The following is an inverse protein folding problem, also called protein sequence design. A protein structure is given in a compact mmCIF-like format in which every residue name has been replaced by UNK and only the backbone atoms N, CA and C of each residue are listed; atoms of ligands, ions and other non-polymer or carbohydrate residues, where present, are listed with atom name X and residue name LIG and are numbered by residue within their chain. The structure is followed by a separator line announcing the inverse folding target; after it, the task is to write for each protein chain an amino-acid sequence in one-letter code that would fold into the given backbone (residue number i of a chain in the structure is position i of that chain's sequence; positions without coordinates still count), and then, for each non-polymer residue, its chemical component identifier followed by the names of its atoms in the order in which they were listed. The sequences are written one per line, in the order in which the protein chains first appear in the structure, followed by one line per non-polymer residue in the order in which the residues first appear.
data_IF_159179554180
#
_entry.id   IF_159179554180
#
_cell.length_a   1.000
_cell.length_b   1.000
_cell.length_c   1.000
_cell.angle_alpha   90.00
_cell.angle_beta   90.00
_cell.angle_gamma   90.00
#
_symmetry.space_group_name_H-M   'P 1'
#
loop_
_entity.id
_entity.type
_entity.pdbx_description
1 polymer ?
#
# COMPACT_ATOMS: atom_id res chain seq x y z
N UNK A 1 16.37 -8.98 2.21
CA UNK A 1 15.24 -7.98 1.93
C UNK A 1 15.40 -7.87 0.64
N UNK A 2 13.84 -8.17 0.01
CA UNK A 2 13.51 -8.22 -1.73
C UNK A 2 12.91 -6.96 -1.87
N UNK A 3 13.26 -6.61 -3.11
CA UNK A 3 13.19 -4.82 -3.79
C UNK A 3 11.73 -5.09 -4.81
N UNK A 4 10.68 -4.49 -4.25
CA UNK A 4 9.11 -4.61 -5.48
C UNK A 4 9.19 -3.10 -5.54
N UNK A 5 8.06 -3.06 -6.70
CA UNK A 5 7.72 -1.69 -6.96
C UNK A 5 6.53 -1.17 -6.68
N UNK A 6 6.65 0.13 -6.58
CA UNK A 6 4.95 0.40 -5.98
C UNK A 6 4.58 1.36 -6.66
N UNK A 7 3.15 1.12 -7.37
CA UNK A 7 2.91 1.59 -8.04
C UNK A 7 0.88 2.54 -7.29
N UNK A 8 1.85 3.65 -7.74
CA UNK A 8 1.09 5.14 -7.31
C UNK A 8 -0.41 5.55 -7.81
N UNK A 9 -1.45 4.97 -7.16
CA UNK A 9 -2.95 5.20 -7.83
C UNK A 9 -2.70 6.87 -8.07
N UNK A 10 -2.22 7.42 -7.18
CA UNK A 10 -2.68 8.63 -6.83
C UNK A 10 -1.74 9.85 -7.73
N UNK A 11 -0.77 9.40 -7.97
CA UNK A 11 -0.55 10.26 -9.43
C UNK A 11 -0.12 9.84 -10.69
N UNK A 12 -0.86 8.77 -10.93
CA UNK A 12 -1.03 8.15 -12.24
C UNK A 12 -2.27 7.18 -12.49
N UNK A 13 -2.33 7.62 -13.81
CA UNK A 13 -3.71 6.61 -14.29
C UNK A 13 -3.36 5.65 -14.38
N UNK A 14 -4.98 4.60 -14.67
CA UNK A 14 -4.86 3.38 -15.23
C UNK A 14 -3.67 2.66 -15.92
N UNK A 15 -3.70 3.31 -17.15
CA UNK A 15 -2.84 2.54 -18.19
C UNK A 15 -1.40 3.03 -18.00
N UNK A 16 -1.11 3.98 -17.40
CA UNK A 16 0.26 4.06 -16.89
C UNK A 16 0.86 3.28 -15.56
N UNK A 17 -0.03 3.06 -14.80
CA UNK A 17 0.11 1.98 -14.07
C UNK A 17 -0.01 0.54 -14.36
N UNK A 18 -0.62 -0.01 -15.73
CA UNK A 18 -0.58 -1.25 -16.20
C UNK A 18 1.11 -0.97 -16.86
N UNK A 19 1.31 0.17 -17.43
CA UNK A 19 2.79 0.30 -17.74
C UNK A 19 3.85 -0.01 -16.82
N UNK A 20 3.70 0.99 -15.91
CA UNK A 20 5.02 0.65 -15.06
C UNK A 20 4.90 -0.72 -14.59
N UNK A 21 3.78 -1.56 -14.25
CA UNK A 21 3.92 -2.72 -14.05
C UNK A 21 4.78 -3.52 -14.73
N UNK A 22 4.64 -3.79 -16.12
CA UNK A 22 5.01 -4.02 -17.08
C UNK A 22 7.01 -3.81 -16.95
N UNK A 23 7.25 -2.69 -16.69
CA UNK A 23 8.85 -1.93 -16.60
C UNK A 23 9.09 -2.83 -15.29
N UNK A 24 8.48 -2.74 -14.42
CA UNK A 24 9.13 -3.29 -12.58
C UNK A 24 9.13 -4.30 -13.33
N UNK A 25 8.30 -5.29 -13.65
CA UNK A 25 8.57 -6.78 -14.56
C UNK A 25 10.22 -6.82 -15.25
N UNK A 26 10.60 -6.21 -16.25
CA UNK A 26 11.12 -6.06 -17.35
C UNK A 26 12.58 -5.57 -16.42
N UNK A 27 12.46 -4.54 -15.27
CA UNK A 27 13.36 -4.14 -14.52
C UNK A 27 13.91 -5.12 -13.43
N UNK A 28 13.48 -6.38 -13.18
CA UNK A 28 13.67 -7.21 -12.12
C UNK A 28 12.78 -6.60 -10.77
N UNK A 29 12.12 -6.22 -10.91
CA UNK A 29 11.31 -6.42 -9.16
C UNK A 29 10.55 -7.58 -8.71
N UNK A 30 10.72 -7.32 -7.74
CA UNK A 30 10.45 -9.00 -7.39
C UNK A 30 8.65 -9.21 -7.06
N UNK A 31 8.33 -8.20 -6.91
CA UNK A 31 6.39 -7.89 -6.92
C UNK A 31 6.00 -6.48 -6.92
N UNK A 32 4.69 -6.02 -6.68
CA UNK A 32 4.01 -4.84 -6.83
C UNK A 32 3.27 -4.75 -5.64
N UNK A 33 3.25 -3.18 -5.20
CA UNK A 33 2.19 -2.59 -4.81
C UNK A 33 1.55 -1.77 -5.25
N UNK A 34 -0.05 -1.52 -4.74
CA UNK A 34 -0.66 -0.54 -5.95
C UNK A 34 -1.78 0.04 -4.47
N UNK A 35 -1.57 1.24 -4.48
CA UNK A 35 -2.52 1.63 -3.31
C UNK A 35 -3.92 1.70 -3.74
N UNK A 36 -5.01 2.00 -2.84
CA UNK A 36 -6.52 1.99 -2.80
C UNK A 36 -6.98 3.36 -2.27
N UNK A 37 -7.31 4.39 -2.92
CA UNK A 37 -7.33 5.62 -2.75
C UNK A 37 -8.46 6.07 -3.80
N UNK A 38 -10.06 6.30 -3.16
CA UNK A 38 -11.15 7.39 -3.44
C UNK A 38 -10.36 8.79 -4.10
N UNK A 39 -9.43 9.53 -3.18
CA UNK A 39 -9.10 10.92 -3.53
C UNK A 39 -7.53 10.78 -3.44
N UNK A 40 -7.01 11.35 -4.37
CA UNK A 40 -5.29 11.29 -4.50
C UNK A 40 -5.34 12.35 -2.70
N UNK A 41 -4.22 12.57 -2.01
CA UNK A 41 -4.12 12.90 -1.17
C UNK A 41 -4.19 15.19 -1.55
N UNK A 42 -3.64 15.28 -2.79
CA UNK A 42 -3.32 16.56 -2.46
C UNK A 42 -4.12 16.85 -4.47
N UNK A 43 -4.51 17.79 -5.34
CA UNK A 43 -4.51 17.74 -6.67
C UNK A 43 -3.46 17.85 -7.72
N UNK A 44 -2.64 18.05 -7.08
CA UNK A 44 -1.18 17.84 -7.88
C UNK A 44 -1.22 16.56 -8.09
N UNK A 45 -1.32 15.56 -7.23
CA UNK A 45 -0.92 14.12 -7.44
C UNK A 45 -2.11 13.93 -9.13
N UNK A 46 -3.50 14.24 -8.93
CA UNK A 46 -3.96 14.43 -10.28
C UNK A 46 -5.43 13.09 -10.12
N UNK A 47 -4.61 11.86 -9.78
CA UNK A 47 -5.19 10.53 -9.68
C UNK A 47 -5.95 9.52 -9.08
N UNK A 48 -6.61 8.81 -9.29
CA UNK A 48 -7.37 7.70 -8.37
C UNK A 48 -8.31 6.41 -8.68
N UNK A 49 -7.27 6.11 -9.70
CA UNK A 49 -8.19 5.06 -10.29
C UNK A 49 -8.97 3.85 -9.72
N UNK A 50 -9.73 3.11 -10.11
CA UNK A 50 -10.27 2.43 -9.02
C UNK A 50 -9.51 0.81 -9.79
N UNK A 51 -8.96 0.74 -7.82
CA UNK A 51 -7.94 -0.16 -7.89
C UNK A 51 -7.95 -1.68 -8.17
N UNK A 52 -9.63 -2.38 -8.33
CA UNK A 52 -9.53 -3.68 -8.64
C UNK A 52 -9.91 -3.40 -9.98
N UNK A 53 -10.08 -2.33 -11.11
CA UNK A 53 -10.34 -2.62 -12.44
C UNK A 53 -8.88 -2.61 -12.80
N UNK A 54 -8.06 -1.88 -11.73
CA UNK A 54 -6.27 -1.85 -12.11
C UNK A 54 -5.59 -3.23 -12.58
N UNK A 55 -5.79 -3.64 -11.08
CA UNK A 55 -5.16 -5.32 -10.54
C UNK A 55 -5.50 -5.75 -11.94
N UNK A 56 -6.99 -5.80 -12.05
CA UNK A 56 -6.82 -7.05 -13.26
C UNK A 56 -6.57 -6.88 -14.65
N UNK A 57 -6.29 -4.88 -15.32
CA UNK A 57 -5.25 -5.08 -16.36
C UNK A 57 -3.71 -5.53 -15.95
N UNK A 58 -3.28 -5.37 -15.03
CA UNK A 58 -1.77 -5.56 -14.43
C UNK A 58 -1.74 -7.21 -14.24
N UNK A 59 -2.96 -7.94 -14.08
CA UNK A 59 -2.80 -9.32 -13.96
C UNK A 59 -2.61 -10.00 -15.73
N UNK A 60 -3.61 -9.24 -16.22
CA UNK A 60 -3.38 -9.69 -17.67
C UNK A 60 -1.49 -9.03 -18.34
N UNK A 61 -1.10 -7.99 -18.13
CA UNK A 61 0.01 -7.64 -18.46
C UNK A 61 1.27 -8.04 -17.87
N UNK A 62 1.48 -8.72 -16.65
CA UNK A 62 2.37 -9.38 -15.84
C UNK A 62 2.40 -10.62 -15.00
N UNK A 63 3.33 -11.33 -14.83
CA UNK A 63 3.24 -12.00 -14.03
C UNK A 63 3.78 -11.88 -12.44
N UNK A 64 3.83 -10.79 -12.09
CA UNK A 64 4.22 -10.44 -10.82
C UNK A 64 3.11 -10.71 -9.70
N UNK A 65 3.78 -10.67 -8.75
CA UNK A 65 2.70 -11.07 -7.86
C UNK A 65 1.84 -9.01 -7.33
N UNK A 66 1.02 -9.75 -6.90
CA UNK A 66 0.46 -7.65 -6.80
C UNK A 66 -0.21 -8.07 -5.21
N UNK A 67 -0.12 -6.74 -4.51
CA UNK A 67 -0.73 -6.86 -2.75
C UNK A 67 -1.08 -5.80 -3.32
N UNK A 68 -2.61 -5.41 -2.39
CA UNK A 68 -3.31 -3.57 -2.31
C UNK A 68 -2.05 -3.29 -1.19
N UNK A 69 -1.52 -1.98 -1.19
CA UNK A 69 -0.58 -1.26 -0.28
C UNK A 69 -1.75 0.24 0.00
N UNK A 70 -2.86 -0.05 1.31
CA UNK A 70 -3.19 -1.15 1.39
C UNK A 70 -5.15 -0.52 1.06
N UNK A 71 -5.77 -1.93 0.84
CA UNK A 71 -7.31 -1.58 0.95
C UNK A 71 -8.20 -1.41 2.29
N UNK A 72 -9.09 -0.32 2.28
CA UNK A 72 -9.95 -0.49 4.05
C UNK A 72 -11.39 -1.18 3.85
N UNK A 73 -11.59 -2.25 4.18
CA UNK A 73 -12.44 -3.27 3.99
C UNK A 73 -13.57 -2.87 5.17
N UNK A 74 -13.87 -1.24 5.58
CA UNK A 74 -14.82 -1.04 6.80
C UNK A 74 -15.68 -0.20 6.58
N UNK A 75 -15.57 1.02 6.21
CA UNK A 75 -16.62 2.31 5.59
C UNK A 75 -17.00 2.13 4.68
N UNK A 76 -16.13 2.66 3.35
CA UNK A 76 -16.18 2.59 1.79
C UNK A 76 -16.73 1.64 1.58
N UNK A 77 -15.75 0.82 1.67
CA UNK A 77 -16.48 -0.58 0.93
C UNK A 77 -16.93 -1.89 1.79
N UNK A 78 -18.09 -2.37 1.80
CA UNK A 78 -18.11 -4.11 2.66
C UNK A 78 -17.28 -5.06 2.96
N UNK A 79 -17.18 -4.97 4.11
CA UNK A 79 -15.70 -6.99 3.63
C UNK A 79 -16.55 -7.88 2.77
N UNK A 80 -17.72 -8.10 2.15
CA UNK A 80 -18.02 -9.10 1.69
C UNK A 80 -17.84 -8.43 0.18
N UNK A 81 -17.61 -7.61 -0.06
CA UNK A 81 -17.53 -6.83 -1.52
C UNK A 81 -16.10 -7.11 -1.72
N UNK A 82 -15.37 -6.98 -0.55
CA UNK A 82 -13.61 -6.97 -0.89
C UNK A 82 -13.50 -8.37 -0.79
N UNK A 83 -14.00 -8.92 -0.27
CA UNK A 83 -14.28 -10.75 -0.23
C UNK A 83 -14.26 -11.17 -1.71
N UNK A 84 -14.92 -10.80 -2.02
CA UNK A 84 -15.50 -10.97 -3.94
C UNK A 84 -14.46 -10.42 -4.64
N UNK A 85 -14.12 -9.45 -4.36
CA UNK A 85 -13.53 -8.88 -5.32
C UNK A 85 -11.75 -9.23 -5.19
N UNK A 86 -11.20 -9.36 -3.90
CA UNK A 86 -10.06 -10.67 -3.80
C UNK A 86 -9.98 -11.90 -4.52
N UNK A 87 -10.94 -12.22 -4.11
CA UNK A 87 -11.17 -13.83 -4.48
C UNK A 87 -11.03 -14.02 -6.28
N UNK A 88 -11.48 -13.02 -6.70
CA UNK A 88 -11.78 -12.41 -7.87
C UNK A 88 -9.93 -12.37 -8.75
N UNK A 89 -9.42 -11.42 -7.96
CA UNK A 89 -8.42 -11.03 -8.29
C UNK A 89 -7.19 -12.52 -8.02
N UNK A 90 -7.90 -12.94 -7.17
CA UNK A 90 -6.55 -14.53 -7.06
C UNK A 90 -6.61 -15.30 -7.81
N UNK A 91 -7.93 -15.63 -8.14
CA UNK A 91 -8.16 -16.20 -9.70
C UNK A 91 -7.09 -15.47 -10.84
N UNK A 92 -7.29 -14.80 -11.04
CA UNK A 92 -6.82 -13.88 -12.50
C UNK A 92 -5.66 -14.05 -12.43
N UNK A 93 -4.86 -13.34 -11.25
CA UNK A 93 -3.46 -13.85 -10.83
C UNK A 93 -3.18 -15.28 -10.94
N UNK A 94 -4.00 -16.30 -10.86
CA UNK A 94 -3.55 -17.28 -10.54
C UNK A 94 -2.85 -17.78 -9.15
N UNK A 95 -3.25 -16.60 -8.12
CA UNK A 95 -2.79 -17.23 -6.89
C UNK A 95 -1.85 -16.26 -6.45
N UNK A 96 -1.19 -14.97 -7.32
CA UNK A 96 -0.31 -13.96 -7.17
C UNK A 96 -0.56 -12.99 -6.87
N UNK A 97 -2.05 -12.96 -6.12
CA UNK A 97 -2.37 -11.64 -5.39
C UNK A 97 -2.38 -12.05 -3.93
N UNK A 98 -1.90 -10.97 -3.20
CA UNK A 98 -1.96 -10.57 -1.39
C UNK A 98 -2.75 -9.50 -1.51
N UNK A 99 -3.40 -9.48 -0.60
CA UNK A 99 -4.87 -8.50 0.00
C UNK A 99 -4.42 -7.74 0.92
N UNK A 100 -3.43 -6.46 1.00
CA UNK A 100 -3.23 -5.72 2.28
C UNK A 100 -4.24 -5.04 2.84
N UNK A 101 -4.32 -4.95 4.06
CA UNK A 101 -5.42 -4.51 4.68
C UNK A 101 -5.35 -3.40 5.51
N UNK A 102 -6.28 -2.22 5.98
CA UNK A 102 -5.98 -1.02 6.55
C UNK A 102 -7.33 -0.50 7.41
N UNK A 103 -6.91 -0.07 8.29
CA UNK A 103 -8.12 0.63 9.09
C UNK A 103 -8.57 1.94 8.52
N UNK A 104 -7.77 2.42 7.21
CA UNK A 104 -8.24 3.40 6.54
C UNK A 104 -8.05 4.99 6.90
N UNK A 105 -8.62 5.80 6.03
CA UNK A 105 -8.48 7.56 6.35
C UNK A 105 -9.70 8.42 5.98
N UNK A 106 -9.80 8.77 6.84
CA UNK A 106 -11.23 9.99 6.47
C UNK A 106 -11.07 10.57 5.01
N UNK A 107 -10.15 10.67 4.45
CA UNK A 107 -9.92 10.88 3.15
C UNK A 107 -10.77 10.16 1.88
N UNK A 108 -10.59 8.82 1.95
CA UNK A 108 -11.32 8.06 1.33
C UNK A 108 -12.56 7.73 1.90
N UNK A 109 -12.78 7.56 2.99
CA UNK A 109 -14.01 6.45 3.63
C UNK A 109 -15.47 7.24 3.66
N UNK A 110 -14.77 9.00 3.66
CA UNK A 110 -16.13 9.24 4.06
C UNK A 110 -16.87 9.69 3.15
N UNK A 111 -16.23 9.73 1.85
CA UNK A 111 -16.99 9.82 0.50
C UNK A 111 -18.64 9.21 0.20
N UNK A 112 -19.07 8.11 0.96
CA UNK A 112 -20.47 7.46 1.02
C UNK A 112 -21.26 8.40 1.96
N UNK A 113 -20.71 9.57 2.89
CA UNK A 113 -21.54 10.10 3.73
C UNK A 113 -21.80 8.99 4.76
N UNK A 114 -21.16 8.64 5.40
CA UNK A 114 -21.22 7.20 6.37
C UNK A 114 -20.69 8.48 7.38
N UNK A 115 -20.30 8.51 9.18
CA UNK A 115 -19.51 8.21 9.88
C UNK A 115 -18.24 8.17 9.84
N UNK A 116 -17.36 9.00 10.38
CA UNK A 116 -15.61 8.44 10.66
C UNK A 116 -15.64 7.95 11.91
N UNK A 117 -15.17 6.69 12.08
CA UNK A 117 -15.17 6.21 13.59
C UNK A 117 -14.06 6.42 14.04
N UNK A 118 -14.02 6.30 15.29
CA UNK A 118 -12.63 6.33 16.19
C UNK A 118 -11.58 5.40 16.40
N UNK A 119 -10.41 5.48 16.21
CA UNK A 119 -9.14 4.84 15.98
C UNK A 119 -9.74 2.95 16.44
N UNK A 120 -9.96 3.17 17.89
CA UNK A 120 -9.99 1.87 18.57
C UNK A 120 -11.39 1.48 17.82
N UNK A 121 -12.40 1.85 17.40
CA UNK A 121 -13.77 1.28 16.55
C UNK A 121 -13.23 0.76 15.06
N UNK A 122 -12.19 1.38 14.25
CA UNK A 122 -11.93 1.36 12.99
C UNK A 122 -11.15 -0.29 13.58
N UNK A 123 -10.19 -0.60 14.39
CA UNK A 123 -9.12 -1.03 14.55
C UNK A 123 -10.39 -2.83 14.72
N UNK A 124 -11.81 -2.51 15.48
CA UNK A 124 -12.73 -3.79 16.02
C UNK A 124 -13.35 -3.53 14.65
N UNK A 125 -13.41 -2.70 14.08
CA UNK A 125 -14.24 -3.11 12.39
C UNK A 125 -13.54 -3.78 11.54
N UNK A 126 -11.73 -3.07 11.02
CA UNK A 126 -10.82 -4.35 10.90
C UNK A 126 -10.77 -5.83 10.71
N UNK A 127 -10.60 -6.13 12.27
CA UNK A 127 -10.63 -7.55 13.13
C UNK A 127 -12.07 -8.50 12.39
N UNK A 128 -13.25 -7.59 12.85
CA UNK A 128 -14.22 -8.62 12.24
C UNK A 128 -14.81 -8.15 10.85
N UNK A 129 -13.56 -7.50 9.74
CA UNK A 129 -13.79 -7.65 8.53
C UNK A 129 -13.05 -8.52 8.07
N UNK A 130 -11.92 -8.96 8.77
CA UNK A 130 -10.81 -10.02 8.04
C UNK A 130 -11.42 -10.99 8.71
N UNK A 131 -12.25 -11.31 9.53
CA UNK A 131 -13.19 -12.94 9.96
C UNK A 131 -14.16 -12.98 8.57
N UNK A 132 -15.05 -12.12 8.01
CA UNK A 132 -15.93 -12.01 7.38
C UNK A 132 -14.69 -12.58 5.66
N UNK A 133 -13.80 -11.70 5.81
CA UNK A 133 -13.17 -12.30 4.60
C UNK A 133 -12.51 -13.74 4.66
N UNK A 134 -12.12 -13.89 5.70
CA UNK A 134 -11.84 -15.86 5.68
C UNK A 134 -12.95 -16.47 5.94
N UNK A 135 -14.01 -15.97 6.26
CA UNK A 135 -15.52 -16.79 6.19
C UNK A 135 -15.84 -17.08 5.25
N UNK A 136 -16.21 -16.16 3.83
CA UNK A 136 -16.59 -16.04 2.56
C UNK A 136 -15.59 -16.81 1.80
N UNK A 137 -14.43 -16.60 2.15
CA UNK A 137 -13.27 -17.60 1.23
C UNK A 137 -13.41 -19.37 1.51
N UNK A 138 -14.15 -19.52 2.18
CA UNK A 138 -14.31 -21.09 2.89
C UNK A 138 -15.44 -22.02 1.86
N UNK A 139 -16.29 -20.95 0.90
CA UNK A 139 -16.83 -21.03 0.15
C UNK A 139 -18.10 -21.98 0.62
N UNK A 140 -19.43 -22.53 -0.10
CA UNK A 140 -20.77 -22.36 0.53
C UNK A 140 -21.30 -21.33 0.87
N UNK A 141 -22.18 -21.29 1.45
CA UNK A 141 -23.58 -19.93 1.86
C UNK A 141 -23.16 -19.72 3.07
N UNK A 142 -22.75 -18.76 3.15
CA UNK A 142 -22.22 -17.67 4.55
C UNK A 142 -23.20 -16.91 5.02
N UNK A 143 -23.45 -16.55 6.34
CA UNK A 143 -23.97 -15.53 6.99
C UNK A 143 -23.09 -15.55 8.27
N UNK A 144 -23.45 -14.18 8.63
CA UNK A 144 -22.55 -13.67 9.58
C UNK A 144 -23.16 -12.45 10.22
N UNK A 145 -23.36 -12.35 11.38
CA UNK A 145 -24.05 -11.06 12.21
C UNK A 145 -22.90 -10.33 13.29
N UNK A 146 -21.95 -9.58 12.86
CA UNK A 146 -21.57 -9.32 14.21
C UNK A 146 -21.63 -8.14 14.66
N UNK A 147 -20.52 -7.21 15.31
CA UNK A 147 -20.84 -6.09 16.19
C UNK A 147 -20.94 -4.81 14.80
N UNK A 148 -20.24 -5.02 13.72
CA UNK A 148 -20.30 -3.49 12.83
C UNK A 148 -20.76 -3.95 11.55
N UNK A 149 -20.42 -5.60 11.51
CA UNK A 149 -21.21 -6.10 9.87
C UNK A 149 -22.52 -6.99 9.74
N UNK A 150 -22.80 -7.24 8.82
CA UNK A 150 -23.85 -8.12 8.56
C UNK A 150 -24.12 -8.64 7.32
N UNK A 151 -23.48 -10.07 7.22
CA UNK A 151 -24.01 -10.88 6.10
C UNK A 151 -24.91 -11.86 5.78
N UNK A 152 -25.57 -12.16 4.66
CA UNK A 152 -26.82 -12.93 4.96
C UNK A 152 -26.80 -13.54 3.06
N UNK A 153 -27.01 -15.11 4.08
CA UNK A 153 -26.79 -15.80 2.20
C UNK A 153 -25.76 -15.49 1.44
N UNK A 154 -24.68 -15.19 1.47
CA UNK A 154 -23.59 -14.96 0.75
C UNK A 154 -22.53 -16.29 0.12
N UNK A 155 -22.59 -16.39 -0.93
CA UNK A 155 -21.94 -17.71 -1.53
C UNK A 155 -21.17 -16.63 -2.70
N UNK A 156 -19.70 -17.10 -2.51
CA UNK A 156 -18.42 -16.56 -3.66
C UNK A 156 -18.38 -17.95 -4.39
N UNK A 157 -18.81 -17.67 -5.93
CA UNK A 157 -18.43 -19.31 -6.45
C UNK A 157 -16.77 -19.11 -7.60
N UNK A 158 -16.84 -18.42 -7.63
CA UNK A 158 -15.15 -18.14 -8.41
C UNK A 158 -14.23 -17.98 -6.60
N UNK A 159 -13.80 -19.41 -6.22
CA UNK A 159 -12.49 -18.78 -5.40
C UNK A 159 -10.92 -19.54 -5.64
N UNK A 160 -10.18 -19.33 -5.58
CA UNK A 160 -8.66 -19.76 -6.13
C UNK A 160 -8.63 -21.16 -5.13
N UNK A 161 -7.69 -21.84 -5.57
CA UNK A 161 -7.06 -22.73 -4.68
C UNK A 161 -6.64 -22.91 -3.17
N UNK A 162 -6.08 -21.39 -2.85
CA UNK A 162 -5.53 -21.02 -1.94
C UNK A 162 -6.37 -19.83 -1.63
N UNK A 163 -6.96 -19.09 -0.87
CA UNK A 163 -7.40 -17.93 0.00
C UNK A 163 -5.69 -16.73 -0.67
N UNK A 164 -6.13 -16.00 -0.69
CA UNK A 164 -5.03 -14.77 -0.78
C UNK A 164 -4.70 -14.44 0.52
N UNK A 165 -3.14 -14.09 1.04
CA UNK A 165 -3.27 -14.04 2.03
C UNK A 165 -3.20 -12.58 2.44
N UNK A 166 -3.35 -12.18 3.56
CA UNK A 166 -3.82 -10.96 4.09
C UNK A 166 -2.81 -10.57 5.06
N UNK A 167 -2.50 -8.85 4.10
CA UNK A 167 -0.81 -8.27 4.84
C UNK A 167 -1.72 -7.15 5.74
N UNK A 168 -1.71 -7.44 6.88
CA UNK A 168 -2.34 -6.33 7.70
C UNK A 168 -1.25 -4.91 8.28
N UNK A 169 -1.73 -3.38 7.85
CA UNK A 169 -0.93 -2.67 8.14
C UNK A 169 -1.53 -2.02 9.27
N UNK A 170 -0.40 -1.73 9.85
CA UNK A 170 -0.69 -0.69 11.38
C UNK A 170 0.83 0.44 11.66
N UNK A 171 0.31 1.11 12.11
CA UNK A 171 1.53 2.09 12.63
C UNK A 171 1.82 2.57 14.13
N UNK A 172 0.82 1.81 14.92
CA UNK A 172 1.09 2.09 16.23
C UNK A 172 0.99 1.08 17.02
N UNK A 173 1.33 0.80 18.40
CA UNK A 173 1.44 -0.59 19.15
C UNK A 173 0.02 -1.39 19.54
N UNK A 174 -1.33 -0.82 19.25
CA UNK A 174 -2.34 -1.43 19.08
C UNK A 174 -2.71 -2.02 17.75
N UNK A 175 -2.56 -1.53 16.47
CA UNK A 175 -2.36 -1.71 15.12
C UNK A 175 -1.85 -2.97 15.00
N UNK A 176 -0.26 -2.74 15.69
CA UNK A 176 0.77 -3.65 15.50
C UNK A 176 0.09 -5.12 15.83
N UNK A 177 -0.23 -5.10 17.35
CA UNK A 177 -1.11 -6.37 18.13
C UNK A 177 -1.88 -6.80 16.95
N UNK A 178 -2.96 -6.29 16.38
CA UNK A 178 -3.56 -6.55 15.60
C UNK A 178 -3.43 -7.30 14.16
N UNK A 179 -2.28 -6.60 13.82
CA UNK A 179 -1.58 -7.11 12.61
C UNK A 179 -0.82 -8.50 12.73
N UNK A 180 -0.41 -8.65 13.94
CA UNK A 180 0.40 -9.97 14.81
C UNK A 180 -0.94 -10.88 14.72
N UNK A 181 -2.45 -10.81 15.27
CA UNK A 181 -3.23 -11.79 15.54
C UNK A 181 -4.27 -11.73 14.20
N UNK A 182 -4.07 -10.80 13.53
CA UNK A 182 -5.35 -11.26 12.49
C UNK A 182 -4.37 -11.88 10.87
N UNK A 183 -3.17 -11.58 10.70
CA UNK A 183 -2.72 -11.21 9.48
C UNK A 183 -1.50 -12.48 9.34
N UNK A 184 -1.49 -12.56 8.08
CA UNK A 184 -0.61 -13.92 7.62
C UNK A 184 1.08 -12.73 7.07
N UNK A 185 1.21 -11.45 7.25
CA UNK A 185 2.11 -10.34 7.16
C UNK A 185 1.54 -9.39 8.07
N UNK A 186 2.71 -8.05 7.99
CA UNK A 186 2.37 -7.15 8.00
C UNK A 186 2.59 -5.84 7.25
N UNK A 187 2.09 -4.72 6.94
CA UNK A 187 2.73 -3.80 6.09
C UNK A 187 3.06 -2.33 6.78
N UNK A 188 4.05 -1.59 6.58
CA UNK A 188 4.27 -0.27 7.29
C UNK A 188 4.78 0.67 6.26
N UNK A 189 5.59 1.70 6.41
CA UNK A 189 5.57 3.21 5.34
C UNK A 189 6.78 3.29 6.30
N UNK A 190 7.67 2.79 7.51
CA UNK A 190 8.82 3.22 8.29
C UNK A 190 9.80 2.41 8.36
N UNK A 191 11.06 2.20 8.31
CA UNK A 191 12.08 1.47 9.13
C UNK A 191 12.10 1.41 10.51
N UNK A 192 11.10 1.54 11.38
CA UNK A 192 10.76 1.03 12.70
C UNK A 192 11.26 -0.45 13.06
N UNK A 193 12.51 -0.55 13.48
CA UNK A 193 13.04 -1.87 14.03
C UNK A 193 12.29 -1.99 15.22
N UNK A 194 11.46 -1.22 16.23
CA UNK A 194 11.06 -1.24 17.38
C UNK A 194 9.60 -1.87 17.33
N UNK A 195 8.88 -1.55 16.44
CA UNK A 195 7.76 -1.82 16.24
C UNK A 195 7.59 -3.06 15.19
N UNK A 196 8.74 -3.40 14.21
CA UNK A 196 8.89 -4.28 13.88
C UNK A 196 8.93 -5.73 15.25
N UNK A 197 9.73 -5.41 15.61
CA UNK A 197 10.04 -6.41 17.01
C UNK A 197 8.70 -6.78 17.95
N UNK A 198 7.86 -5.76 17.71
CA UNK A 198 6.77 -5.64 18.78
C UNK A 198 5.92 -6.96 17.56
N UNK A 199 5.99 -6.60 16.20
CA UNK A 199 4.60 -7.34 15.57
C UNK A 199 5.58 -9.05 15.75
N UNK A 200 6.85 -8.94 15.49
CA UNK A 200 7.29 -10.30 15.72
C UNK A 200 7.34 -11.17 17.38
N UNK A 201 7.18 -10.44 18.51
CA UNK A 201 7.07 -10.35 19.61
C UNK A 201 5.77 -10.54 20.20
N UNK A 202 4.68 -10.56 19.71
CA UNK A 202 3.20 -10.97 19.44
C UNK A 202 2.92 -12.15 18.39
N UNK A 203 3.91 -12.52 17.86
CA UNK A 203 3.48 -14.21 17.44
C UNK A 203 3.41 -13.90 16.16
N UNK A 204 3.75 -12.32 15.00
CA UNK A 204 3.78 -12.20 13.67
C UNK A 204 4.53 -12.89 13.10
N UNK A 205 4.25 -13.79 12.22
CA UNK A 205 5.02 -15.05 11.65
C UNK A 205 5.60 -14.79 10.03
N UNK A 206 4.29 -14.04 9.60
CA UNK A 206 4.29 -13.74 8.08
C UNK A 206 5.37 -12.43 8.02
N UNK A 207 5.63 -12.01 6.74
CA UNK A 207 6.20 -11.16 6.21
C UNK A 207 6.14 -9.87 6.45
N UNK A 208 7.12 -8.85 6.56
CA UNK A 208 7.02 -7.43 6.96
C UNK A 208 7.41 -7.29 5.71
N UNK A 209 6.51 -5.95 5.30
CA UNK A 209 6.61 -5.58 3.60
C UNK A 209 6.06 -3.85 4.04
N UNK A 210 7.21 -3.24 3.83
CA UNK A 210 7.40 -2.07 3.62
C UNK A 210 7.40 -1.11 2.52
N UNK A 211 6.40 0.28 2.46
CA UNK A 211 6.61 0.97 1.36
C UNK A 211 7.71 2.13 1.58
N UNK A 212 8.40 2.77 0.38
CA UNK A 212 8.76 3.96 0.64
C UNK A 212 8.83 4.68 -1.01
N UNK A 213 9.33 5.90 -0.25
CA UNK A 213 9.64 7.04 -1.63
C UNK A 213 10.52 7.49 -2.46
N UNK A 214 10.88 7.36 -3.46
CA UNK A 214 12.26 8.08 -3.94
C UNK A 214 11.72 9.31 -5.47
N UNK A 215 12.81 10.18 -5.19
CA UNK A 215 12.79 11.02 -6.39
C UNK A 215 14.18 10.74 -6.97
N UNK A 216 13.69 9.72 -8.22
CA UNK A 216 15.32 9.55 -8.93
C UNK A 216 15.36 10.90 -10.29
N UNK A 217 16.05 11.73 -9.99
CA UNK A 217 16.19 12.71 -11.52
C UNK A 217 17.52 13.21 -11.72
N UNK A 218 17.66 13.36 -13.35
CA UNK A 218 19.53 14.03 -13.38
C UNK A 218 19.32 15.34 -12.77
N UNK A 219 18.99 16.28 -11.90
CA UNK A 219 19.14 17.31 -10.98
C UNK A 219 18.47 17.16 -9.36
N UNK A 220 19.33 17.50 -8.42
CA UNK A 220 18.35 17.28 -7.12
C UNK A 220 18.07 18.19 -6.66
N UNK A 221 18.04 19.67 -7.26
CA UNK A 221 17.45 20.59 -7.23
C UNK A 221 15.50 20.51 -7.28
N UNK A 222 15.88 20.03 -9.00
CA UNK A 222 14.32 19.73 -9.72
C UNK A 222 13.73 18.91 -8.80
N UNK A 223 14.35 17.09 -8.22
CA UNK A 223 13.84 16.26 -7.87
C UNK A 223 13.18 16.77 -6.53
N UNK A 224 13.70 17.87 -5.75
CA UNK A 224 13.33 17.68 -3.96
C UNK A 224 12.23 18.69 -4.77
N UNK A 225 11.94 19.60 -5.27
CA UNK A 225 10.75 20.71 -5.87
C UNK A 225 9.81 19.45 -5.98
N UNK A 226 10.18 18.80 -7.39
CA UNK A 226 8.81 17.77 -7.60
C UNK A 226 8.73 16.56 -6.44
N UNK A 227 9.29 16.24 -5.45
CA UNK A 227 9.31 15.79 -4.29
C UNK A 227 8.29 15.81 -3.53
N UNK A 228 8.24 17.68 -3.12
CA UNK A 228 8.03 18.84 -2.20
C UNK A 228 6.53 18.87 -3.25
N UNK A 229 6.54 19.01 -3.79
CA UNK A 229 5.07 19.38 -4.87
C UNK A 229 3.77 18.48 -4.76
N UNK A 230 4.26 17.09 -5.17
CA UNK A 230 3.62 15.69 -5.11
C UNK A 230 3.33 15.52 -3.77
N UNK A 231 4.29 15.14 -2.91
CA UNK A 231 4.43 13.74 -1.80
C UNK A 231 4.36 15.00 -0.29
N UNK A 232 4.59 16.46 -0.54
CA UNK A 232 4.31 17.12 1.03
C UNK A 232 3.50 16.55 2.47
N UNK A 233 2.36 16.08 2.06
CA UNK A 233 1.98 15.15 3.06
C UNK A 233 2.15 14.62 3.87
N UNK A 234 3.32 13.52 3.15
CA UNK A 234 3.99 12.31 4.25
C UNK A 234 4.65 13.31 5.49
N UNK A 235 4.82 14.29 5.40
CA UNK A 235 5.52 15.43 6.87
C UNK A 235 4.40 15.38 7.50
N UNK A 236 3.36 15.26 7.13
CA UNK A 236 2.60 15.67 8.49
C UNK A 236 2.25 14.83 9.57
N UNK A 237 2.64 15.38 10.94
CA UNK A 237 2.45 14.70 11.99
C UNK A 237 1.72 14.18 12.75
N UNK A 238 1.73 12.81 13.26
CA UNK A 238 0.36 12.51 14.11
C UNK A 238 -1.04 11.96 13.42
N UNK A 239 -1.97 11.63 14.03
CA UNK A 239 -3.05 11.25 13.10
C UNK A 239 -3.31 12.18 12.08
N UNK A 240 -3.09 13.41 11.10
CA UNK A 240 -3.23 14.35 10.47
C UNK A 240 -4.06 13.31 9.02
N UNK A 241 -3.35 12.56 8.85
CA UNK A 241 -3.07 11.60 7.45
C UNK A 241 -4.39 11.14 7.46
N UNK A 242 -5.09 10.38 8.86
CA UNK A 242 -5.86 9.78 9.30
C UNK A 242 -7.56 10.65 9.19
N UNK A 243 -7.37 11.83 9.67
CA UNK A 243 -8.55 12.47 10.05
C UNK A 243 -8.68 13.71 9.43
N UNK A 244 -7.63 14.35 7.91
CA UNK A 244 -8.22 15.21 7.18
C UNK A 244 -9.07 14.36 6.09
N UNK A 245 -10.30 15.06 5.98
CA UNK A 245 -11.39 14.56 4.72
C UNK A 245 -11.05 14.85 3.40
N UNK A 246 -10.53 15.96 3.01
CA UNK A 246 -10.48 16.22 1.49
C UNK A 246 -9.14 16.61 1.28
N UNK A 247 -8.68 16.75 -0.20
CA UNK A 247 -7.53 16.74 -0.70
C UNK A 247 -6.77 18.14 -0.23
N UNK A 248 -8.12 19.49 0.03
CA UNK A 248 -7.87 21.02 -0.18
C UNK A 248 -7.17 21.02 1.56
N UNK A 249 -7.63 20.02 2.37
CA UNK A 249 -7.15 20.13 3.92
C UNK A 249 -6.00 19.36 4.17
N UNK A 250 -5.30 18.63 3.01
CA UNK A 250 -4.12 18.06 3.15
C UNK A 250 -3.27 19.17 2.30
N UNK A 251 -3.88 19.65 1.77
CA UNK A 251 -2.61 21.44 0.82
C UNK A 251 -2.68 22.45 1.99
N UNK A 252 -3.77 22.62 2.73
CA UNK A 252 -3.78 23.75 3.73
C UNK A 252 -2.70 23.42 4.96
N UNK A 253 -3.10 22.07 5.07
CA UNK A 253 -1.98 21.11 6.09
C UNK A 253 -0.63 21.29 5.80
N UNK A 254 0.13 20.96 4.52
CA UNK A 254 1.14 21.47 3.63
C UNK A 254 1.63 22.34 3.63
N UNK A 255 1.15 23.76 3.34
CA UNK A 255 1.80 24.69 3.22
C UNK A 255 2.71 24.82 4.46
N UNK A 256 2.85 24.03 5.50
CA UNK A 256 4.11 24.33 6.76
C UNK A 256 5.11 23.21 6.37
N UNK A 257 5.03 22.53 5.48
CA UNK A 257 6.27 21.23 5.03
C UNK A 257 7.04 22.22 3.98
N UNK A 258 8.35 22.04 4.56
CA UNK A 258 9.54 22.89 3.10
C UNK A 258 9.76 21.78 2.46
N UNK A 259 10.90 21.95 1.02
CA UNK A 259 11.50 21.35 0.24
C UNK A 259 12.56 20.73 1.31
N UNK A 260 12.87 21.27 2.50
CA UNK A 260 14.14 20.09 3.06
C UNK A 260 13.35 19.36 4.24
N UNK A 261 12.41 19.45 4.48
CA UNK A 261 11.88 18.49 5.24
C UNK A 261 11.79 16.97 4.34
N UNK A 262 10.75 17.56 3.11
CA UNK A 262 10.39 16.30 2.56
C UNK A 262 11.71 15.50 2.30
N UNK A 263 12.98 16.25 1.56
CA UNK A 263 14.26 15.86 1.53
C UNK A 263 15.05 15.05 2.58
N UNK A 264 14.18 15.35 3.61
CA UNK A 264 15.52 14.29 4.98
C UNK A 264 14.31 12.91 4.71
N UNK A 265 13.76 12.61 4.47
CA UNK A 265 13.09 11.55 4.37
C UNK A 265 12.82 10.71 2.81
N UNK A 266 12.95 11.92 1.85
CA UNK A 266 12.45 11.08 0.57
C UNK A 266 14.22 11.31 -0.21
N UNK A 267 14.50 10.45 -0.36
CA UNK A 267 16.09 10.40 -1.41
C UNK A 267 15.87 11.24 -2.85
N UNK A 268 16.43 12.21 -3.09
CA UNK A 268 16.25 13.25 -4.23
C UNK A 268 17.59 13.00 -4.69
N UNK A 269 17.30 12.91 -6.38
CA UNK A 269 18.81 13.49 -7.38
C UNK A 269 18.97 12.12 -7.61
N UNK A 270 20.47 12.45 -8.30
CA UNK A 270 21.01 10.99 -9.39
C UNK A 270 21.79 10.42 -8.41
N UNK A 271 22.23 10.53 -7.59
CA UNK A 271 22.93 9.96 -6.17
C UNK A 271 22.19 8.68 -5.42
N UNK A 272 22.41 7.81 -6.56
CA UNK A 272 22.66 6.10 -6.29
C UNK A 272 22.70 5.91 -4.64
N UNK A 273 23.98 6.28 -4.55
CA UNK A 273 24.31 5.48 -3.30
C UNK A 273 23.83 6.21 -1.99
N UNK A 274 22.88 7.26 -1.69
CA UNK A 274 22.17 7.85 -1.16
C UNK A 274 20.39 7.52 -1.24
N UNK A 275 20.08 6.50 -2.68
CA UNK A 275 18.63 5.71 -2.04
C UNK A 275 19.42 4.48 -2.01
N UNK A 276 20.54 4.16 -2.19
CA UNK A 276 21.12 2.68 -1.45
C UNK A 276 20.84 2.80 0.06
N UNK A 277 21.17 3.91 0.30
CA UNK A 277 21.06 3.84 2.04
C UNK A 277 20.07 4.05 2.61
N UNK A 278 18.81 4.55 2.44
CA UNK A 278 17.47 4.81 2.76
C UNK A 278 17.22 3.05 2.49
N UNK A 279 17.33 2.63 1.32
CA UNK A 279 17.02 0.66 1.25
C UNK A 279 17.36 0.05 2.58
N UNK A 280 18.68 0.76 2.87
CA UNK A 280 19.42 0.23 4.01
C UNK A 280 19.23 -0.07 5.23
N UNK A 281 18.39 0.83 5.79
CA UNK A 281 17.82 1.59 6.98
C UNK A 281 16.65 0.50 7.06
N UNK A 282 15.39 0.40 5.79
CA UNK A 282 14.64 -0.50 6.01
C UNK A 282 14.81 -2.18 6.08
N UNK A 283 16.31 -2.89 5.26
CA UNK A 283 16.84 -3.64 5.55
C UNK A 283 17.38 -4.34 7.01
N UNK A 284 17.89 -2.77 7.56
CA UNK A 284 18.54 -3.11 8.99
C UNK A 284 17.62 -2.92 10.43
N UNK A 285 16.07 -2.36 9.73
CA UNK A 285 14.85 -2.36 10.58
C UNK A 285 14.66 -3.84 10.44
N UNK A 286 14.87 -4.77 9.87
CA UNK A 286 14.00 -6.03 9.68
C UNK A 286 13.03 -5.95 8.40
N UNK A 287 13.10 -5.15 7.35
CA UNK A 287 11.93 -5.54 6.37
C UNK A 287 12.17 -6.54 5.59
N UNK A 288 11.06 -7.59 5.13
CA UNK A 288 11.66 -8.66 4.16
C UNK A 288 11.33 -8.45 2.91
N UNK A 289 10.80 -7.37 2.67
CA UNK A 289 10.09 -7.09 1.24
C UNK A 289 10.01 -5.22 0.96
N UNK A 290 10.64 -4.59 0.46
CA UNK A 290 10.43 -3.09 0.49
C UNK A 290 10.17 -2.85 -0.92
N UNK A 291 8.78 -1.90 -1.06
CA UNK A 291 8.17 -1.35 -2.51
C UNK A 291 8.65 -0.24 -2.20
N UNK A 292 9.72 0.02 -3.43
CA UNK A 292 9.80 1.62 -3.66
C UNK A 292 8.77 2.22 -4.79
N UNK A 293 8.54 3.49 -4.74
CA UNK A 293 7.56 4.62 -5.40
C UNK A 293 8.62 5.38 -5.94
N UNK A 294 8.51 5.80 -7.66
CA UNK A 294 9.31 6.46 -8.35
C UNK A 294 8.27 7.87 -7.81
N UNK A 295 8.80 9.18 -7.40
CA UNK A 295 7.89 10.43 -7.48
C UNK A 295 8.44 10.88 -8.95
N UNK A 296 6.76 11.27 -9.58
CA UNK A 296 7.00 12.22 -10.59
C UNK A 296 7.49 11.81 -11.71
N UNK A 297 7.35 12.32 -12.86
CA UNK A 297 7.55 12.08 -14.67
C UNK A 297 8.97 11.06 -14.92
N UNK A 298 10.17 11.07 -14.06
CA UNK A 298 11.16 10.27 -14.82
C UNK A 298 11.49 9.54 -14.75
N UNK A 299 10.04 8.53 -14.76
CA UNK A 299 9.94 7.10 -14.52
C UNK A 299 10.96 6.30 -15.38
N UNK A 300 11.12 6.49 -16.99
CA UNK A 300 12.28 6.23 -17.58
C UNK A 300 13.19 5.99 -17.17
N UNK A 301 13.87 7.13 -16.49
CA UNK A 301 15.37 7.35 -16.15
C UNK A 301 15.50 6.43 -15.03
N UNK A 302 14.31 6.41 -14.16
CA UNK A 302 14.37 5.59 -12.78
C UNK A 302 14.86 4.13 -13.02
N UNK A 303 13.93 3.40 -14.36
CA UNK A 303 14.05 1.89 -14.34
C UNK A 303 15.29 1.77 -15.16
N UNK A 304 15.45 2.92 -16.42
CA UNK A 304 17.02 2.71 -16.77
C UNK A 304 17.96 2.46 -16.06
N UNK A 305 18.51 3.54 -14.93
CA UNK A 305 18.87 3.78 -13.76
C UNK A 305 19.39 2.39 -12.89
N UNK A 306 18.39 2.59 -12.33
CA UNK A 306 17.60 1.54 -10.97
C UNK A 306 17.87 -0.32 -11.75
N UNK A 307 17.38 -0.61 -12.74
CA UNK A 307 17.21 -2.02 -12.79
C UNK A 307 18.78 -2.84 -13.44
N UNK A 308 19.81 -1.95 -13.66
CA UNK A 308 21.32 -2.54 -13.98
C UNK A 308 22.45 -2.56 -12.17
N UNK A 309 21.56 -1.19 -11.67
CA UNK A 309 22.82 -1.09 -10.37
C UNK A 309 22.27 -1.22 -9.14
N UNK A 310 20.57 -1.32 -9.14
CA UNK A 310 20.09 -1.41 -7.39
C UNK A 310 19.36 -2.74 -7.25
N UNK A 311 18.45 -3.10 -8.24
CA UNK A 311 17.60 -3.94 -8.61
C UNK A 311 17.94 -5.43 -7.96
N UNK A 312 19.61 -5.63 -8.94
CA UNK A 312 20.07 -7.01 -8.77
C UNK A 312 21.07 -7.18 -7.25
N UNK A 313 20.84 -5.95 -6.99
CA UNK A 313 21.68 -5.85 -5.53
C UNK A 313 20.89 -7.10 -4.43
N UNK A 314 19.33 -6.49 -4.53
CA UNK A 314 18.37 -7.15 -3.50
C UNK A 314 17.68 -8.69 -4.14
N UNK A 315 17.49 -8.37 -5.68
CA UNK A 315 16.86 -9.35 -6.23
C UNK A 315 17.56 -10.20 -7.16
N UNK A 316 19.35 -10.73 -6.94
CA UNK A 316 19.55 -11.99 -7.35
C UNK A 316 19.34 -13.76 -6.76
N UNK A 317 19.20 -14.33 -6.99
CA UNK A 317 18.96 -15.62 -7.18
C UNK A 317 20.26 -16.26 -6.20
#
# INVERSE_FOLDING_TARGET
MKLGYFLSSEEWGPRELVDQARRAEQAGFHALWISDHYHPWNDEQGHSPFVWSTIGGIAEATNMRVTTGVTCPTVRIHPAVIAHAAATSAVITQGRFQLGVGSGEALNEHVIGARWPEAEERLEMLEEAVEILRLLWQGGVKSHRGRHYRVENARIYDLPEQPPEIIVSGFGPKAIKLAAKIGDGHATTSPDADLIKLYRDQGGKGPVQAGTKVCFSRDEAEARKTAHRIWPNEQLPGELAQVLPTPAHFEQASELVSEDMVAETVPCGPDLDRHVETLEEYANAGVDELFVQQIGPEQDLFFDSWAPEIVPRYNSD
#
